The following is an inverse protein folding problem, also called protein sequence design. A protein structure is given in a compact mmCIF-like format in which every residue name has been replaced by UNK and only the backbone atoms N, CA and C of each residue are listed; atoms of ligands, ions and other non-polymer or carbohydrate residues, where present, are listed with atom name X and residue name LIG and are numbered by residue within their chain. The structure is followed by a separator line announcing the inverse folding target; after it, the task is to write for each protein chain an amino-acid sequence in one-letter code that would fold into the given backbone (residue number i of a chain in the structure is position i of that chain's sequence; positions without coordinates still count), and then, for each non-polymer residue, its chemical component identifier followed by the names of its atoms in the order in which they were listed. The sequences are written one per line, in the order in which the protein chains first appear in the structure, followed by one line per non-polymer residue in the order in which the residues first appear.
data_IF_345446916600
#
_entry.id   IF_345446916600
#
_cell.length_a   1.000
_cell.length_b   1.000
_cell.length_c   1.000
_cell.angle_alpha   90.00
_cell.angle_beta   90.00
_cell.angle_gamma   90.00
#
_symmetry.space_group_name_H-M   'P 1'
#
loop_
_entity.id
_entity.type
_entity.pdbx_description
1 polymer ?
#
# COMPACT_ATOMS: atom_id res chain seq x y z
N UNK A 1 -9.79 -3.87 17.36
CA UNK A 1 -10.04 -2.53 16.95
C UNK A 1 -9.63 -1.38 17.70
N UNK A 2 -8.87 -0.77 17.50
CA UNK A 2 -8.20 0.85 18.64
C UNK A 2 -9.04 1.50 18.45
N UNK A 3 -10.10 1.57 17.27
CA UNK A 3 -11.62 2.74 17.31
C UNK A 3 -12.59 1.79 18.12
N UNK A 4 -12.87 0.74 18.46
CA UNK A 4 -13.55 0.19 19.15
C UNK A 4 -13.32 0.30 20.83
N UNK A 5 -12.11 0.33 20.99
CA UNK A 5 -11.51 0.56 22.07
C UNK A 5 -11.21 1.94 22.89
N UNK A 6 -11.61 2.99 21.74
CA UNK A 6 -11.67 4.40 21.78
C UNK A 6 -10.25 4.92 21.90
N UNK A 7 -9.29 4.40 21.39
CA UNK A 7 -7.56 4.64 21.50
C UNK A 7 -7.47 5.61 20.22
N UNK A 8 -8.33 5.73 19.38
CA UNK A 8 -8.23 6.43 18.37
C UNK A 8 -9.93 7.15 17.93
N UNK A 9 -9.92 8.63 17.82
CA UNK A 9 -11.33 9.14 17.23
C UNK A 9 -11.70 8.70 16.40
N UNK A 10 -13.17 8.22 16.05
CA UNK A 10 -13.63 7.74 14.86
C UNK A 10 -13.87 8.70 13.57
N UNK A 11 -14.04 10.22 14.04
CA UNK A 11 -14.42 11.38 13.05
C UNK A 11 -12.94 12.23 13.15
N UNK A 12 -12.16 12.42 14.03
CA UNK A 12 -10.71 13.34 13.90
C UNK A 12 -9.69 12.52 13.73
N UNK A 13 -9.74 11.34 14.10
CA UNK A 13 -8.66 10.46 13.66
C UNK A 13 -7.12 10.63 14.74
N UNK A 14 -7.71 12.00 15.91
CA UNK A 14 -6.79 11.72 16.82
C UNK A 14 -6.26 10.53 18.01
N UNK A 15 -5.18 9.89 18.05
CA UNK A 15 -4.77 8.90 19.12
C UNK A 15 -5.02 9.61 20.44
N UNK A 16 -5.33 8.99 21.26
CA UNK A 16 -5.53 9.11 22.80
C UNK A 16 -3.82 9.10 23.39
N UNK A 17 -3.36 10.31 24.06
CA UNK A 17 -2.05 10.54 24.54
C UNK A 17 -1.94 9.07 25.62
N UNK A 18 -1.01 8.38 25.84
CA UNK A 18 -0.59 7.09 27.07
C UNK A 18 -1.12 5.75 26.68
N UNK A 19 -1.51 5.67 25.10
CA UNK A 19 -2.08 4.40 24.90
C UNK A 19 -0.91 3.40 24.18
N UNK A 20 -1.03 2.91 24.50
CA UNK A 20 -0.07 1.83 23.57
C UNK A 20 -0.87 0.78 22.50
N UNK A 21 -0.95 2.00 20.76
CA UNK A 21 -1.12 1.13 19.91
C UNK A 21 -0.02 0.75 18.86
N UNK A 22 -0.56 -0.03 18.66
CA UNK A 22 0.41 -1.09 17.45
C UNK A 22 0.58 -0.02 16.51
N UNK A 23 2.08 -0.20 15.86
CA UNK A 23 2.87 0.37 15.23
C UNK A 23 2.00 0.19 13.28
N UNK A 24 1.48 -1.18 13.56
CA UNK A 24 0.36 -1.54 12.15
C UNK A 24 -0.80 -0.47 12.24
N UNK A 25 -1.24 -0.54 13.45
CA UNK A 25 -2.84 -0.04 13.23
C UNK A 25 -2.17 1.77 13.28
N UNK A 26 -1.07 2.40 13.59
CA UNK A 26 -0.67 3.61 13.71
C UNK A 26 -0.53 3.61 11.81
N UNK A 27 0.43 3.14 11.10
CA UNK A 27 0.40 3.38 9.46
C UNK A 27 -0.90 3.10 9.13
N UNK A 28 -1.36 1.97 9.33
CA UNK A 28 -3.14 2.36 8.49
C UNK A 28 -3.93 3.48 8.74
N UNK A 29 -3.66 3.99 10.20
CA UNK A 29 -4.31 5.24 10.24
C UNK A 29 -3.37 6.23 9.05
N UNK A 30 -2.09 6.57 9.54
CA UNK A 30 -2.06 7.19 8.49
C UNK A 30 -1.93 7.00 7.22
N UNK A 31 -2.36 5.57 6.38
CA UNK A 31 -2.64 5.44 5.22
C UNK A 31 -3.71 6.09 4.97
N UNK A 32 -4.90 5.51 5.64
CA UNK A 32 -6.48 6.53 5.63
C UNK A 32 -6.55 7.67 5.52
N UNK A 33 -5.20 7.95 6.25
CA UNK A 33 -5.01 9.95 6.03
C UNK A 33 -4.31 10.48 5.10
N UNK A 34 -4.49 9.83 4.31
CA UNK A 34 -3.21 10.40 3.19
C UNK A 34 -3.53 9.75 2.06
N UNK A 35 -3.50 10.69 1.17
CA UNK A 35 -4.77 10.68 -0.31
C UNK A 35 -3.91 12.12 -1.10
N UNK A 36 -2.85 11.61 -2.47
CA UNK A 36 -2.34 11.94 -2.72
C UNK A 36 -1.38 13.08 -2.49
N UNK A 37 -1.53 14.14 -2.47
CA UNK A 37 -0.38 14.91 -1.50
C UNK A 37 -1.11 16.00 -0.34
N UNK A 38 -2.35 15.51 0.33
CA UNK A 38 -3.40 15.62 1.04
C UNK A 38 -3.11 15.31 2.62
N UNK A 39 -2.95 15.36 3.60
CA UNK A 39 -2.67 14.77 5.01
C UNK A 39 -3.92 15.15 6.00
N UNK A 40 -5.05 14.22 5.62
CA UNK A 40 -6.42 14.92 6.43
C UNK A 40 -7.20 13.25 6.78
N UNK A 41 -7.39 13.60 8.33
CA UNK A 41 -8.13 12.16 9.13
C UNK A 41 -9.20 12.40 8.87
N UNK A 42 -9.88 13.51 9.20
CA UNK A 42 -11.39 13.69 9.37
C UNK A 42 -12.33 13.50 8.67
N UNK A 43 -13.30 12.56 9.44
CA UNK A 43 -14.53 11.87 8.25
C UNK A 43 -14.18 10.51 7.35
N UNK A 44 -12.53 10.36 7.46
CA UNK A 44 -11.69 9.40 6.52
C UNK A 44 -11.99 8.33 7.63
N UNK A 45 -11.36 7.96 8.59
CA UNK A 45 -11.31 6.62 9.76
C UNK A 45 -11.86 5.98 10.01
N UNK A 46 -13.43 6.33 10.30
CA UNK A 46 -14.60 5.21 9.95
C UNK A 46 -15.61 5.41 8.34
N UNK A 47 -15.01 5.88 7.78
CA UNK A 47 -16.08 5.69 6.20
C UNK A 47 -14.90 4.82 5.38
N UNK A 48 -14.07 5.16 5.13
CA UNK A 48 -12.86 4.47 4.27
C UNK A 48 -12.40 3.36 5.09
N UNK A 49 -12.50 2.31 3.92
CA UNK A 49 -11.86 0.93 3.89
C UNK A 49 -10.46 1.22 2.80
N UNK A 50 -9.41 0.95 3.47
CA UNK A 50 -8.42 0.36 2.83
C UNK A 50 -8.17 -0.41 1.64
N UNK A 51 -8.77 -1.66 1.99
CA UNK A 51 -9.23 -2.27 0.59
C UNK A 51 -11.16 -2.75 0.95
N UNK A 52 -11.66 -2.57 0.27
CA UNK A 52 -13.53 -2.45 0.07
C UNK A 52 -13.65 -3.90 0.05
N UNK A 53 -14.54 -4.48 0.44
CA UNK A 53 -15.42 -5.95 0.39
C UNK A 53 -15.03 -6.63 -0.80
N UNK A 54 -14.87 -6.23 -1.89
CA UNK A 54 -14.42 -6.65 -2.90
C UNK A 54 -13.02 -7.26 -3.12
N UNK A 55 -12.01 -6.73 -2.20
CA UNK A 55 -10.83 -7.15 -2.44
C UNK A 55 -9.97 -5.89 -3.16
N UNK A 56 -11.14 -5.39 -3.71
CA UNK A 56 -10.28 -3.70 -4.50
C UNK A 56 -9.94 -2.97 -3.59
N UNK A 57 -8.48 -2.21 -3.92
CA UNK A 57 -7.90 -1.44 -3.11
C UNK A 57 -8.35 0.21 -3.28
N UNK A 58 -8.55 1.21 -2.09
CA UNK A 58 -9.52 2.53 -2.55
C UNK A 58 -8.08 3.16 -3.23
N UNK A 59 -8.70 3.59 -4.59
CA UNK A 59 -7.88 4.60 -5.44
C UNK A 59 -7.98 5.92 -5.09
N UNK A 60 -8.46 6.54 -3.92
CA UNK A 60 -7.79 7.67 -3.83
C UNK A 60 -6.23 7.62 -2.97
N UNK A 61 -6.17 7.04 -1.89
CA UNK A 61 -5.01 6.42 -1.46
C UNK A 61 -3.83 5.89 -1.89
N UNK A 62 -4.35 5.01 -3.19
CA UNK A 62 -3.68 3.80 -3.99
C UNK A 62 -2.05 4.40 -4.03
N UNK A 63 -1.37 5.22 -4.26
CA UNK A 63 0.35 5.43 -4.49
C UNK A 63 0.84 5.89 -3.08
N UNK A 64 0.01 6.33 -2.74
CA UNK A 64 0.45 6.46 -0.98
C UNK A 64 0.94 5.08 -0.52
N UNK A 65 -0.19 4.14 -0.58
CA UNK A 65 -0.48 2.84 -0.27
C UNK A 65 0.85 1.81 -0.86
N UNK A 66 0.87 2.15 -1.84
CA UNK A 66 2.08 1.58 -2.94
C UNK A 66 3.19 2.07 -2.40
N UNK A 67 4.04 3.18 -2.00
CA UNK A 67 5.09 3.92 -1.64
C UNK A 67 5.43 3.53 0.02
N UNK A 68 3.89 3.18 0.61
CA UNK A 68 4.57 2.71 1.83
C UNK A 68 4.77 1.43 2.06
N UNK A 69 4.41 0.39 1.37
CA UNK A 69 4.43 -1.17 1.08
C UNK A 69 5.56 -1.40 0.33
N UNK A 70 6.36 -0.48 -0.85
CA UNK A 70 7.29 -0.42 -1.03
C UNK A 70 8.62 -0.13 -0.31
N UNK A 71 8.24 0.45 0.90
CA UNK A 71 9.19 0.89 1.85
C UNK A 71 9.26 -0.25 3.27
N UNK A 72 8.15 0.05 3.89
CA UNK A 72 8.14 -0.74 5.28
C UNK A 72 8.06 -2.00 5.13
N UNK A 73 7.55 -2.72 3.62
CA UNK A 73 7.44 -4.11 4.07
C UNK A 73 8.73 -4.76 2.48
N UNK A 74 9.37 -4.79 2.45
CA UNK A 74 10.73 -4.75 1.71
C UNK A 74 10.92 -6.02 1.50
N UNK A 75 10.59 -7.00 2.21
CA UNK A 75 10.69 -8.35 1.94
C UNK A 75 10.32 -8.92 1.40
N UNK A 76 8.36 -8.39 1.60
CA UNK A 76 7.48 -9.02 0.41
C UNK A 76 7.20 -8.52 -1.00
N UNK A 77 8.45 -7.02 -1.12
CA UNK A 77 8.71 -6.31 -2.21
C UNK A 77 9.70 -7.75 -2.68
N UNK A 78 10.64 -7.98 -2.38
CA UNK A 78 11.83 -8.53 -2.77
C UNK A 78 11.64 -9.62 -3.49
N UNK A 79 10.16 -10.61 -2.56
CA UNK A 79 10.12 -12.15 -2.58
C UNK A 79 8.70 -11.66 -4.12
N UNK A 80 8.03 -10.67 -4.37
CA UNK A 80 7.27 -10.53 -5.20
C UNK A 80 8.25 -10.55 -7.26
N UNK A 81 9.73 -9.58 -6.98
CA UNK A 81 10.36 -9.60 -8.03
C UNK A 81 9.86 -8.84 -9.00
N UNK A 82 8.93 -7.85 -8.53
CA UNK A 82 8.07 -6.82 -8.94
C UNK A 82 9.30 -6.01 -9.15
N UNK A 83 9.42 -5.08 -10.28
CA UNK A 83 10.07 -3.69 -10.22
C UNK A 83 9.48 -2.62 -10.51
N UNK A 84 9.66 -1.61 -10.27
CA UNK A 84 8.97 -0.40 -10.74
C UNK A 84 9.57 0.44 -11.13
N UNK A 85 9.38 1.36 -12.44
CA UNK A 85 9.76 2.62 -13.05
C UNK A 85 8.66 3.77 -13.40
N UNK A 86 8.64 4.70 -12.70
CA UNK A 86 9.66 5.21 -11.36
C UNK A 86 10.09 5.16 -10.39
N UNK A 87 10.34 4.39 -9.61
CA UNK A 87 10.59 4.07 -8.55
C UNK A 87 10.13 5.04 -7.39
N UNK A 88 9.14 4.11 -6.11
CA UNK A 88 8.67 4.92 -5.32
C UNK A 88 9.04 5.79 -4.62
N UNK A 89 8.89 7.22 -3.89
CA UNK A 89 9.95 7.58 -3.01
C UNK A 89 9.88 6.92 -1.74
N UNK A 90 11.16 7.61 -1.39
CA UNK A 90 11.74 6.75 -0.15
C UNK A 90 10.48 7.32 1.31
N UNK A 91 10.23 6.23 1.96
CA UNK A 91 9.37 7.02 3.24
C UNK A 91 10.04 5.77 4.32
N UNK A 92 9.61 6.69 5.33
CA UNK A 92 9.94 5.57 6.54
C UNK A 92 8.98 6.00 7.89
N UNK A 93 8.46 5.02 8.39
CA UNK A 93 7.53 5.18 9.53
C UNK A 93 7.78 5.94 10.87
N UNK A 94 8.12 6.95 11.03
CA UNK A 94 8.47 8.45 12.04
C UNK A 94 7.72 8.87 13.12
N UNK A 95 7.77 8.82 13.84
CA UNK A 95 7.24 9.55 14.88
C UNK A 95 6.58 10.83 14.48
N UNK A 96 6.97 11.57 13.85
CA UNK A 96 6.43 12.72 12.93
C UNK A 96 5.33 12.32 11.79
N UNK A 97 3.95 12.51 12.06
CA UNK A 97 2.85 12.63 11.33
C UNK A 97 3.06 13.71 10.17
N UNK A 98 3.70 12.83 9.10
CA UNK A 98 3.63 13.79 7.62
C UNK A 98 2.61 12.71 6.42
N UNK A 99 2.42 13.46 5.65
CA UNK A 99 1.74 12.56 4.32
C UNK A 99 2.57 11.68 3.70
N UNK A 100 2.13 10.75 3.37
CA UNK A 100 2.60 9.33 2.66
C UNK A 100 3.16 9.70 1.34
N UNK A 101 4.38 10.10 0.93
CA UNK A 101 4.39 10.26 0.18
C UNK A 101 3.82 9.69 -1.25
N UNK A 102 3.10 10.37 -2.54
CA UNK A 102 2.39 9.36 -3.15
C UNK A 102 3.55 8.90 -4.40
N UNK A 103 3.44 7.69 -4.60
CA UNK A 103 4.44 7.13 -6.17
C UNK A 103 3.95 8.06 -7.26
N UNK A 104 4.71 8.34 -8.42
CA UNK A 104 4.60 8.45 -9.29
C UNK A 104 3.87 7.15 -10.23
N UNK A 105 2.87 7.33 -11.33
CA UNK A 105 2.17 6.45 -11.84
C UNK A 105 3.52 5.32 -12.34
N UNK A 106 3.83 4.25 -12.25
CA UNK A 106 4.37 3.34 -12.77
C UNK A 106 4.22 2.85 -14.30
N UNK A 107 5.21 3.50 -14.93
CA UNK A 107 5.20 2.96 -16.45
C UNK A 107 6.16 1.97 -16.89
N UNK A 108 6.75 1.27 -15.74
CA UNK A 108 6.57 -0.12 -15.89
C UNK A 108 6.47 -0.88 -14.59
N UNK A 109 6.17 -2.13 -14.96
CA UNK A 109 6.14 -3.21 -13.55
C UNK A 109 5.92 -4.61 -14.35
N UNK A 110 6.46 -5.84 -13.56
CA UNK A 110 6.51 -6.89 -14.21
C UNK A 110 6.69 -8.08 -12.96
N UNK A 111 5.79 -9.23 -13.51
CA UNK A 111 5.18 -10.21 -12.90
C UNK A 111 6.27 -11.41 -12.79
N UNK A 112 6.84 -11.71 -12.54
CA UNK A 112 7.67 -13.20 -12.75
C UNK A 112 6.79 -14.32 -12.88
N UNK A 113 7.05 -15.46 -14.10
CA UNK A 113 6.91 -16.66 -14.25
C UNK A 113 7.67 -17.06 -14.83
N UNK A 114 7.58 -18.93 -14.47
CA UNK A 114 8.12 -19.80 -15.20
C UNK A 114 7.11 -20.07 -15.98
N UNK A 115 8.13 -20.86 -17.14
CA UNK A 115 7.36 -21.89 -18.28
C UNK A 115 7.91 -22.61 -18.23
N UNK A 116 7.63 -24.11 -18.13
CA UNK A 116 7.86 -25.62 -17.91
C UNK A 116 7.24 -26.68 -19.82
N UNK A 117 8.48 -27.13 -19.83
CA UNK A 117 7.76 -28.59 -20.81
C UNK A 117 8.24 -27.91 -22.10
N UNK A 118 8.73 -26.51 -22.40
CA UNK A 118 9.51 -25.92 -23.68
C UNK A 118 10.38 -26.52 -24.74
N UNK A 119 9.84 -27.32 -25.04
CA UNK A 119 10.91 -28.74 -26.01
C UNK A 119 11.02 -28.56 -27.19
N UNK A 120 10.26 -27.97 -27.57
CA UNK A 120 10.53 -27.79 -29.24
C UNK A 120 9.94 -26.49 -29.83
N UNK A 121 10.36 -25.97 -31.27
CA UNK A 121 9.71 -25.04 -31.63
C UNK A 121 8.14 -24.94 -31.99
N UNK A 122 7.82 -25.62 -32.41
CA UNK A 122 5.77 -25.90 -32.39
C UNK A 122 5.49 -25.71 -31.13
N UNK A 123 5.75 -25.80 -29.67
CA UNK A 123 5.58 -25.77 -28.75
C UNK A 123 5.54 -24.53 -27.93
N UNK A 124 7.11 -23.64 -28.49
CA UNK A 124 7.02 -22.00 -28.18
C UNK A 124 6.23 -21.24 -29.02
N UNK A 125 6.36 -21.62 -30.10
CA UNK A 125 5.42 -20.45 -30.92
C UNK A 125 3.91 -20.40 -30.55
N UNK A 126 3.29 -21.97 -30.10
CA UNK A 126 2.14 -22.18 -29.37
C UNK A 126 1.67 -21.37 -28.09
N UNK A 127 3.15 -21.59 -27.36
CA UNK A 127 2.66 -20.23 -26.20
C UNK A 127 2.54 -19.16 -26.15
N UNK A 128 3.55 -18.40 -27.21
CA UNK A 128 3.79 -16.78 -27.43
C UNK A 128 2.03 -16.58 -28.03
N UNK A 129 1.65 -17.13 -28.95
CA UNK A 129 0.53 -16.94 -29.96
C UNK A 129 -0.70 -16.87 -29.27
N UNK A 130 -0.53 -17.44 -27.78
CA UNK A 130 -1.88 -16.97 -26.80
C UNK A 130 -1.24 -15.72 -25.78
#
# INVERSE_FOLDING_TARGET
NAIKKGDINAVTGEMKADTKITDEAKIARRLVCSYGNKYNCTGRISTIKLVNDAGVINADGFYNYLTAWYNIDNMMYYVSQASFYPVPPSWSFTTHEKVVPPALPPAYSQIPFYLIDLIDTPMVVKMIRV
#
